data_IF_145831151891
#
_entry.id   IF_145831151891
#
_cell.length_a   1.000
_cell.length_b   1.000
_cell.length_c   1.000
_cell.angle_alpha   90.00
_cell.angle_beta   90.00
_cell.angle_gamma   90.00
#
_symmetry.space_group_name_H-M   'P 1'
#
loop_
_entity.id
_entity.type
_entity.pdbx_description
1 polymer ?
#
# COMPACT_ATOMS: atom_id res chain seq x y z
N UNK A 1 -22.66 -0.16 5.46
CA UNK A 1 -21.11 -0.34 5.31
C UNK A 1 -20.44 0.67 5.22
N UNK A 2 -19.40 1.29 6.03
CA UNK A 2 -18.58 2.24 6.00
C UNK A 2 -17.36 1.21 4.71
N UNK A 3 -17.05 2.66 3.92
CA UNK A 3 -16.77 2.36 2.65
C UNK A 3 -14.97 1.69 2.85
N UNK A 4 -14.43 0.36 2.81
CA UNK A 4 -13.43 0.16 3.27
C UNK A 4 -12.57 0.85 2.06
N UNK A 5 -13.01 1.07 1.20
CA UNK A 5 -11.79 2.10 0.62
C UNK A 5 -11.74 3.67 0.71
N UNK A 6 -12.29 4.09 1.93
CA UNK A 6 -12.37 5.39 2.72
C UNK A 6 -11.28 5.07 3.77
N UNK A 7 -11.27 3.97 4.41
CA UNK A 7 -10.57 3.52 6.01
C UNK A 7 -9.05 3.54 5.18
N UNK A 8 -8.61 2.77 3.80
CA UNK A 8 -7.29 2.61 3.03
C UNK A 8 -7.00 3.99 2.41
N UNK A 9 -7.81 4.77 1.84
CA UNK A 9 -7.63 5.96 1.37
C UNK A 9 -6.67 6.90 3.27
N UNK A 10 -7.71 7.34 3.89
CA UNK A 10 -7.06 7.53 5.11
C UNK A 10 -5.68 7.34 5.32
N UNK A 11 -5.64 5.87 5.76
CA UNK A 11 -4.10 5.74 5.67
C UNK A 11 -2.95 5.94 4.74
N UNK A 12 -3.29 5.77 3.81
CA UNK A 12 -2.60 6.92 2.28
C UNK A 12 -2.21 8.14 2.67
N UNK A 13 -3.21 8.98 3.48
CA UNK A 13 -2.93 10.25 3.44
C UNK A 13 -1.77 10.26 5.12
N UNK A 14 -1.92 9.38 5.82
CA UNK A 14 -1.07 9.43 7.18
C UNK A 14 -0.20 8.50 6.82
N UNK A 15 0.26 7.74 5.90
CA UNK A 15 1.76 7.05 5.44
C UNK A 15 2.22 8.01 4.67
N UNK A 16 2.06 9.04 4.09
CA UNK A 16 2.63 9.88 3.06
C UNK A 16 2.68 11.46 3.88
N UNK A 17 2.11 11.92 5.34
CA UNK A 17 2.37 12.73 5.93
C UNK A 17 3.23 12.16 6.97
N UNK A 18 3.57 11.04 6.88
CA UNK A 18 4.78 10.57 8.01
C UNK A 18 6.20 10.22 7.18
N UNK A 19 5.92 10.08 6.05
CA UNK A 19 7.26 9.93 4.90
C UNK A 19 7.63 11.45 4.18
N UNK A 20 6.63 12.31 4.62
CA UNK A 20 6.91 13.69 3.91
C UNK A 20 6.47 13.32 1.98
N UNK A 21 5.83 14.53 1.44
CA UNK A 21 4.88 14.51 0.67
C UNK A 21 6.03 14.49 -0.71
N UNK A 22 7.29 15.23 -0.13
CA UNK A 22 8.41 15.75 -1.42
C UNK A 22 9.27 14.30 -1.59
N UNK A 23 9.10 13.44 -0.73
CA UNK A 23 10.24 12.12 -0.73
C UNK A 23 9.78 11.15 -1.59
N UNK A 24 10.49 10.50 -1.99
CA UNK A 24 10.45 9.33 -3.21
C UNK A 24 9.82 8.49 -2.56
N UNK A 25 9.45 7.95 -1.29
CA UNK A 25 8.59 7.28 -0.55
C UNK A 25 7.27 7.72 -0.93
N UNK A 26 7.08 9.29 -0.31
CA UNK A 26 5.73 10.02 -0.76
C UNK A 26 5.52 10.00 -2.02
N UNK A 27 6.19 10.09 -2.47
CA UNK A 27 5.83 10.10 -4.09
C UNK A 27 4.94 8.91 -4.80
N UNK A 28 5.98 8.06 -4.03
CA UNK A 28 5.50 6.41 -4.70
C UNK A 28 4.23 6.45 -3.88
N UNK A 29 3.93 6.49 -2.86
CA UNK A 29 2.71 6.32 -1.75
C UNK A 29 1.37 6.71 -2.77
N UNK A 30 1.79 8.17 -3.19
CA UNK A 30 0.57 9.24 -3.53
C UNK A 30 0.44 8.57 -5.08
N UNK A 31 1.23 7.73 -6.07
CA UNK A 31 1.04 7.17 -7.24
C UNK A 31 -0.07 5.99 -6.77
N UNK A 32 0.19 5.70 -5.71
CA UNK A 32 -0.56 3.74 -5.29
C UNK A 32 -2.13 4.22 -4.41
N UNK A 33 -1.72 5.68 -4.07
CA UNK A 33 -2.82 6.14 -4.07
C UNK A 33 -4.37 6.24 -4.82
N UNK A 34 -3.74 7.05 -6.22
CA UNK A 34 -4.42 7.10 -6.91
C UNK A 34 -5.04 5.94 -8.03
N UNK A 35 -4.11 5.45 -7.95
CA UNK A 35 -4.48 3.47 -8.37
C UNK A 35 -5.75 3.30 -7.33
N UNK A 36 -5.67 3.54 -6.20
CA UNK A 36 -6.47 3.04 -5.33
C UNK A 36 -8.03 3.34 -5.69
N UNK A 37 -8.11 4.54 -6.26
CA UNK A 37 -9.49 5.91 -6.31
C UNK A 37 -9.99 4.96 -7.36
N UNK A 38 -8.66 5.18 -8.52
CA UNK A 38 -9.03 4.53 -9.97
C UNK A 38 -9.46 2.75 -9.81
N UNK A 39 -9.77 2.39 -8.82
CA UNK A 39 -9.87 1.06 -8.31
C UNK A 39 -8.99 -0.22 -9.25
N UNK A 40 -7.37 0.36 -9.19
CA UNK A 40 -6.40 -0.42 -10.13
C UNK A 40 -5.28 -0.85 -9.07
N UNK A 41 -5.97 -0.94 -8.11
CA UNK A 41 -4.71 -1.16 -6.84
C UNK A 41 -5.24 -2.47 -6.35
N UNK A 42 -4.70 -3.48 -7.31
CA UNK A 42 -5.52 -4.89 -7.49
C UNK A 42 -4.48 -5.74 -8.09
N UNK A 43 -4.36 -7.03 -7.93
CA UNK A 43 -3.88 -8.15 -8.36
C UNK A 43 -2.17 -8.11 -8.62
N UNK A 44 -1.64 -7.94 -9.39
CA UNK A 44 0.08 -7.71 -9.26
C UNK A 44 0.33 -6.40 -8.88
N UNK A 45 -0.43 -5.31 -8.53
CA UNK A 45 0.03 -3.81 -8.04
C UNK A 45 0.14 -4.16 -6.95
N UNK A 46 -0.46 -4.98 -6.02
CA UNK A 46 -0.51 -5.63 -4.44
C UNK A 46 0.96 -6.05 -4.19
N UNK A 47 1.45 -7.21 -4.70
CA UNK A 47 2.92 -7.59 -4.57
C UNK A 47 4.13 -6.61 -4.87
N UNK A 48 3.61 -5.64 -6.41
CA UNK A 48 4.29 -4.72 -6.92
C UNK A 48 4.36 -3.80 -5.27
N UNK A 49 3.52 -3.32 -4.67
CA UNK A 49 3.49 -1.90 -4.09
C UNK A 49 4.20 -2.31 -2.35
N UNK A 50 4.13 -3.80 -2.12
CA UNK A 50 4.96 -4.00 -0.88
C UNK A 50 6.40 -4.52 -1.11
N UNK A 51 6.84 -5.09 -2.31
CA UNK A 51 7.94 -4.80 -2.78
C UNK A 51 9.08 -3.48 -2.68
N UNK A 52 8.10 -2.33 -3.51
CA UNK A 52 8.92 -1.64 -3.74
C UNK A 52 8.76 -0.61 -2.57
N UNK A 53 7.86 -0.55 -2.21
CA UNK A 53 7.53 -0.20 -0.62
C UNK A 53 9.68 -0.24 0.65
N UNK A 54 9.91 -1.55 0.52
CA UNK A 54 10.90 -2.43 1.44
C UNK A 54 12.31 -1.92 0.57
N UNK A 55 12.00 -1.68 -0.98
CA UNK A 55 12.93 -1.10 -1.67
C UNK A 55 13.69 0.18 -1.16
N UNK A 56 12.10 1.17 -1.24
CA UNK A 56 12.38 2.37 -1.35
C UNK A 56 12.96 2.71 0.13
N UNK A 57 12.55 1.90 1.32
CA UNK A 57 13.28 2.29 2.42
C UNK A 57 14.46 2.20 2.98
N UNK A 58 15.08 1.10 2.29
CA UNK A 58 16.17 0.40 2.14
C UNK A 58 17.28 1.44 1.82
N UNK A 59 16.99 1.87 0.25
CA UNK A 59 18.00 2.97 -0.24
C UNK A 59 17.93 4.13 0.37
N UNK A 60 16.68 4.86 1.15
CA UNK A 60 16.66 6.06 1.68
C UNK A 60 17.48 5.66 3.39
N UNK A 61 17.77 4.85 3.61
CA UNK A 61 18.67 4.32 4.73
C UNK A 61 17.47 4.85 6.26
N UNK A 62 16.34 4.96 5.93
CA UNK A 62 15.09 5.52 6.50
C UNK A 62 14.43 4.50 6.74
N UNK A 63 14.66 4.09 8.49
CA UNK A 63 13.15 2.90 8.86
C UNK A 63 12.29 2.79 8.54
N UNK A 64 11.75 2.30 7.54
CA UNK A 64 9.42 1.92 7.14
C UNK A 64 8.84 3.00 8.33
N UNK A 65 8.29 3.97 8.35
CA UNK A 65 7.58 4.60 9.50
C UNK A 65 6.76 3.66 9.41
N UNK A 66 5.55 3.20 11.08
CA UNK A 66 4.72 2.66 11.35
C UNK A 66 3.39 2.65 10.58
N UNK A 67 3.27 4.22 10.17
CA UNK A 67 2.50 4.42 9.22
C UNK A 67 2.29 3.53 7.71
N UNK A 68 3.46 3.30 7.24
CA UNK A 68 3.72 2.95 6.26
C UNK A 68 3.14 1.40 5.89
N UNK A 69 3.92 1.10 7.08
CA UNK A 69 3.70 -0.19 7.79
C UNK A 69 2.61 -1.07 7.48
N UNK A 70 1.37 -0.31 8.36
CA UNK A 70 0.62 -0.46 8.66
C UNK A 70 -0.70 -0.31 7.36
N UNK A 71 -0.28 0.69 6.30
CA UNK A 71 -0.47 0.45 5.05
C UNK A 71 -0.09 -0.17 4.36
N UNK A 72 1.15 -1.01 4.14
CA UNK A 72 1.52 -1.92 3.60
C UNK A 72 0.55 -3.49 3.49
N UNK A 73 0.33 -3.73 5.31
CA UNK A 73 -0.48 -4.64 6.21
C UNK A 73 -2.05 -4.56 5.49
N UNK A 74 -2.41 -2.91 5.54
CA UNK A 74 -3.95 -2.81 4.61
C UNK A 74 -4.31 -3.60 3.33
N UNK A 75 -3.48 -3.25 2.57
CA UNK A 75 -3.02 -3.35 0.91
C UNK A 75 -2.93 -4.81 0.70
N UNK A 76 -2.53 -5.34 1.53
CA UNK A 76 -2.13 -6.64 1.80
C UNK A 76 -3.68 -7.95 2.43
N UNK A 77 -4.05 -7.01 2.90
CA UNK A 77 -4.96 -7.77 3.18
C UNK A 77 -6.60 -7.89 2.64
N UNK A 78 -6.18 -6.40 1.68
CA UNK A 78 -7.46 -6.29 0.64
C UNK A 78 -7.39 -7.16 -0.50
N UNK A 79 -5.79 -7.50 -0.32
CA UNK A 79 -5.07 -8.56 -1.88
C UNK A 79 -5.80 -10.28 -1.67
N UNK A 80 -5.51 -10.31 -0.16
CA UNK A 80 -5.97 -11.49 0.26
C UNK A 80 -7.62 -11.84 0.44
N UNK A 81 -8.44 -11.12 0.71
CA UNK A 81 -9.89 -10.60 0.53
C UNK A 81 -9.97 -10.74 -0.76
N UNK A 82 -9.60 -10.42 -2.06
CA UNK A 82 -10.13 -10.25 -3.11
C UNK A 82 -9.47 -11.09 -4.49
N UNK A 83 -9.11 -12.26 -3.87
CA UNK A 83 -8.57 -13.43 -4.46
C UNK A 83 -6.94 -13.07 -4.66
N UNK A 84 -6.37 -13.04 -4.06
CA UNK A 84 -4.84 -12.88 -3.99
C UNK A 84 -4.34 -13.41 -2.67
N UNK A 85 -4.97 -14.16 -1.91
CA UNK A 85 -4.67 -14.92 -0.51
C UNK A 85 -3.87 -15.93 -1.13
N UNK A 86 -2.75 -16.09 -0.26
CA UNK A 86 -1.66 -17.14 -0.75
C UNK A 86 -3.10 -18.46 0.15
N UNK A 87 -3.46 -19.05 -0.85
CA UNK A 87 -4.16 -20.10 -0.55
C UNK A 87 -4.47 -20.71 -1.86
N UNK A 88 -3.82 -21.79 -2.11
CA UNK A 88 -4.44 -22.63 -2.85
C UNK A 88 -5.42 -22.67 -3.76
N UNK A 89 -4.93 -22.17 -5.15
CA UNK A 89 -6.02 -22.71 -5.95
C UNK A 89 -5.56 -24.01 -6.86
N UNK A 90 -5.95 -24.91 -5.53
CA UNK A 90 -6.48 -26.51 -6.05
C UNK A 90 -8.20 -26.24 -6.47
N UNK A 91 -8.40 -27.07 -7.58
CA UNK A 91 -9.37 -26.83 -8.27
C UNK A 91 -8.92 -26.51 -9.71
#
# INVERSE_FOLDING_TARGET
MKNKNTVLLKQFDLAIQSVGKETTLGIYLKKYQIKLLNNQLKGIEIPRFIDNNSKIARVDNQGIPTEVLKLMSMVNKKGILGGFGLGLRML
#
